data_IF_127300910900
#
_entry.id   IF_127300910900
#
_cell.length_a   1.000
_cell.length_b   1.000
_cell.length_c   1.000
_cell.angle_alpha   90.00
_cell.angle_beta   90.00
_cell.angle_gamma   90.00
#
_symmetry.space_group_name_H-M   'P 1'
#
loop_
_entity.id
_entity.type
_entity.pdbx_description
1 polymer ?
#
# COMPACT_ATOMS: atom_id res chain seq x y z
N UNK A 1 -7.31 44.01 -64.92
CA UNK A 1 -7.91 44.21 -63.99
C UNK A 1 -8.01 43.42 -63.39
N UNK A 2 -6.63 42.82 -62.74
CA UNK A 2 -6.36 41.67 -61.76
C UNK A 2 -7.24 42.04 -60.71
N UNK A 3 -8.01 41.57 -59.75
CA UNK A 3 -8.68 41.36 -58.42
C UNK A 3 -7.17 41.06 -57.15
N UNK A 4 -7.01 41.46 -56.13
CA UNK A 4 -6.18 41.86 -55.15
C UNK A 4 -6.80 40.59 -54.43
N UNK A 5 -6.33 39.64 -53.63
CA UNK A 5 -6.71 38.56 -52.85
C UNK A 5 -6.68 39.30 -51.48
N UNK A 6 -8.13 39.32 -51.10
CA UNK A 6 -8.45 39.51 -49.82
C UNK A 6 -8.22 38.87 -48.44
N UNK A 7 -7.30 39.39 -47.43
CA UNK A 7 -6.84 38.48 -46.83
C UNK A 7 -7.95 38.67 -44.96
N UNK A 8 -8.18 37.56 -44.95
CA UNK A 8 -9.22 37.38 -43.62
C UNK A 8 -8.98 35.85 -43.42
N UNK A 9 -7.77 35.75 -42.91
CA UNK A 9 -7.84 34.30 -41.82
C UNK A 9 -7.72 34.23 -40.71
N UNK A 10 -8.14 34.79 -39.43
CA UNK A 10 -7.71 34.80 -38.02
C UNK A 10 -8.50 34.23 -37.28
N UNK A 11 -9.07 32.79 -38.02
CA UNK A 11 -10.12 31.90 -36.96
C UNK A 11 -8.90 30.56 -37.12
N UNK A 12 -7.52 30.48 -36.67
CA UNK A 12 -6.94 29.26 -36.32
C UNK A 12 -5.76 29.37 -34.92
N UNK A 13 -5.92 30.02 -33.96
CA UNK A 13 -4.70 29.99 -33.16
C UNK A 13 -5.87 29.75 -31.74
N UNK A 14 -6.44 28.45 -31.44
CA UNK A 14 -6.23 28.59 -29.93
C UNK A 14 -5.27 28.25 -29.45
N UNK A 15 -4.80 29.46 -28.00
CA UNK A 15 -3.69 29.91 -27.62
C UNK A 15 -2.96 28.70 -27.24
N UNK A 16 -2.17 28.02 -27.83
CA UNK A 16 -1.04 27.55 -27.56
C UNK A 16 -0.84 27.20 -25.93
N UNK A 17 -1.02 28.07 -25.24
CA UNK A 17 -1.33 28.55 -23.18
C UNK A 17 -2.41 27.25 -22.96
N UNK A 18 -3.38 27.54 -23.86
CA UNK A 18 -4.75 26.29 -23.37
C UNK A 18 -4.33 25.22 -23.27
N UNK A 19 -3.17 24.54 -24.72
CA UNK A 19 -2.72 23.31 -24.89
C UNK A 19 -1.59 22.72 -24.03
N UNK A 20 -0.98 23.54 -23.62
CA UNK A 20 -0.33 23.36 -22.65
C UNK A 20 -0.67 23.91 -21.02
N UNK A 21 -1.46 23.89 -20.50
CA UNK A 21 -2.48 24.25 -19.41
C UNK A 21 -2.95 22.65 -19.17
N UNK A 22 -3.50 22.18 -20.24
CA UNK A 22 -4.37 21.20 -20.20
C UNK A 22 -3.38 20.00 -20.32
N UNK A 23 -2.35 20.16 -21.02
CA UNK A 23 -1.11 19.33 -20.83
C UNK A 23 -0.48 18.93 -19.50
N UNK A 24 -0.24 20.03 -18.55
CA UNK A 24 0.02 20.44 -17.69
C UNK A 24 -1.00 19.54 -16.48
N UNK A 25 -1.96 20.08 -16.06
CA UNK A 25 -3.08 19.30 -15.58
C UNK A 25 -3.51 18.07 -15.53
N UNK A 26 -3.33 17.62 -17.18
CA UNK A 26 -3.08 16.49 -17.20
C UNK A 26 -2.41 15.46 -16.32
N UNK A 27 -0.72 15.90 -16.46
CA UNK A 27 0.54 15.65 -15.64
C UNK A 27 0.01 15.20 -14.56
N UNK A 28 -0.75 16.81 -13.83
CA UNK A 28 -0.35 17.04 -12.65
C UNK A 28 -1.56 16.07 -11.90
N UNK A 29 -2.14 15.30 -12.64
CA UNK A 29 -3.74 14.75 -12.17
C UNK A 29 -3.18 12.89 -12.42
N UNK A 30 -2.57 12.91 -13.00
CA UNK A 30 -1.67 10.98 -13.24
C UNK A 30 -0.44 11.13 -12.20
N UNK A 31 0.35 12.27 -11.36
CA UNK A 31 0.84 12.12 -10.64
C UNK A 31 0.80 11.74 -8.82
N UNK A 32 -0.93 12.19 -8.77
CA UNK A 32 -1.68 11.90 -7.41
C UNK A 32 -2.04 10.67 -7.15
N UNK A 33 -2.42 10.34 -8.22
CA UNK A 33 -2.91 8.89 -8.49
C UNK A 33 -2.31 7.70 -7.92
N UNK A 34 -0.57 7.73 -8.19
CA UNK A 34 0.00 6.96 -8.20
C UNK A 34 0.91 6.39 -6.70
N UNK A 35 0.11 6.76 -6.18
CA UNK A 35 0.62 6.69 -4.14
C UNK A 35 -0.41 5.38 -3.39
N UNK A 36 -0.22 4.11 -4.13
CA UNK A 36 -0.45 3.11 -3.35
C UNK A 36 1.26 2.74 -2.21
N UNK A 37 1.35 3.44 -1.30
CA UNK A 37 2.18 2.87 -0.79
C UNK A 37 1.73 1.79 -0.24
N UNK A 38 1.86 0.44 -0.75
CA UNK A 38 2.06 -0.65 0.08
C UNK A 38 3.16 -0.49 0.48
N UNK A 39 3.50 -0.99 2.35
CA UNK A 39 4.59 -0.85 2.42
C UNK A 39 5.20 -2.72 2.21
N UNK A 40 5.42 -2.86 1.53
CA UNK A 40 6.10 -3.99 0.79
C UNK A 40 7.38 -4.35 1.61
N UNK A 41 7.47 -5.37 2.20
CA UNK A 41 8.76 -5.76 3.14
C UNK A 41 8.99 -4.88 3.92
N UNK A 42 8.91 -5.29 5.00
CA UNK A 42 10.07 -4.64 6.20
C UNK A 42 11.30 -5.22 6.19
N UNK A 43 12.67 -4.45 6.59
CA UNK A 43 13.60 -4.65 6.51
C UNK A 43 14.65 -4.59 8.12
N UNK A 44 14.89 -5.38 8.47
CA UNK A 44 15.54 -5.28 9.97
C UNK A 44 17.19 -5.76 9.70
N UNK A 45 18.68 -5.03 10.22
CA UNK A 45 19.63 -5.68 10.22
C UNK A 45 20.37 -5.91 11.64
N UNK A 46 20.83 -6.96 11.87
CA UNK A 46 21.75 -7.63 12.70
C UNK A 46 22.82 -7.73 12.52
N UNK A 47 23.72 -6.97 13.04
CA UNK A 47 25.56 -7.33 12.58
C UNK A 47 25.51 -7.77 11.09
N UNK A 48 26.15 -8.79 11.22
CA UNK A 48 26.31 -9.74 9.72
C UNK A 48 25.28 -10.05 9.21
N UNK A 49 23.74 -10.01 9.47
CA UNK A 49 22.79 -10.75 9.56
C UNK A 49 21.81 -10.09 9.01
N UNK A 50 20.66 -9.72 7.78
CA UNK A 50 20.02 -8.62 7.53
C UNK A 50 18.74 -9.65 7.11
N UNK A 51 17.24 -9.08 7.84
CA UNK A 51 16.08 -10.08 7.72
C UNK A 51 15.09 -9.12 6.69
N UNK A 52 14.55 -9.76 5.39
CA UNK A 52 13.35 -9.13 5.24
C UNK A 52 12.23 -10.16 5.14
N UNK A 53 10.81 -9.50 5.96
CA UNK A 53 10.11 -10.20 6.20
C UNK A 53 8.26 -9.88 5.13
N UNK A 54 8.03 -10.83 4.07
CA UNK A 54 7.02 -10.82 3.82
C UNK A 54 5.65 -11.63 4.28
N UNK A 55 4.64 -11.37 3.99
CA UNK A 55 3.03 -12.02 5.01
C UNK A 55 2.52 -12.12 3.52
N UNK A 56 1.87 -13.37 3.18
CA UNK A 56 0.99 -13.80 2.62
C UNK A 56 -0.72 -13.30 2.50
N UNK A 57 -1.31 -12.54 1.73
CA UNK A 57 -1.27 -12.26 0.95
C UNK A 57 -0.70 -10.66 0.93
N UNK A 58 0.66 -10.01 0.06
CA UNK A 58 0.62 -9.04 -0.31
C UNK A 58 1.02 -8.17 0.85
N UNK A 59 1.46 -9.12 2.13
CA UNK A 59 1.66 -7.79 3.19
C UNK A 59 0.83 -7.61 4.00
N UNK A 60 -0.60 -7.62 4.20
CA UNK A 60 -2.00 -7.74 3.94
C UNK A 60 -2.64 -8.71 5.39
N UNK A 61 -2.15 -9.30 6.25
CA UNK A 61 -2.89 -10.61 6.98
C UNK A 61 -4.19 -10.07 7.36
N UNK A 62 -5.20 -10.92 7.37
CA UNK A 62 -6.10 -10.96 7.92
C UNK A 62 -6.94 -12.09 9.15
N UNK A 63 -7.34 -11.39 9.86
CA UNK A 63 -7.77 -12.05 11.34
C UNK A 63 -8.28 -13.54 10.84
N UNK A 64 -8.33 -14.53 11.61
CA UNK A 64 -9.07 -15.76 11.35
C UNK A 64 -8.54 -16.40 9.93
N UNK A 65 -7.66 -16.00 9.08
CA UNK A 65 -7.75 -16.72 7.75
C UNK A 65 -5.81 -16.99 8.14
N UNK A 66 -6.00 -18.48 7.52
CA UNK A 66 -4.49 -18.81 6.92
C UNK A 66 -3.38 -18.19 6.35
N UNK A 67 -2.42 -17.72 6.98
CA UNK A 67 -1.75 -16.26 6.33
C UNK A 67 -0.18 -17.11 6.11
N UNK A 68 0.82 -17.30 5.37
CA UNK A 68 2.14 -17.84 5.18
C UNK A 68 3.02 -16.64 5.57
N UNK A 69 3.52 -15.98 6.49
CA UNK A 69 4.91 -15.70 6.73
C UNK A 69 6.18 -16.30 6.30
N UNK A 70 7.46 -15.58 5.28
CA UNK A 70 8.55 -15.77 5.52
C UNK A 70 9.50 -15.09 5.29
N UNK A 71 10.77 -15.23 5.67
CA UNK A 71 11.98 -14.83 6.02
C UNK A 71 13.37 -14.52 5.57
N UNK A 72 13.43 -13.87 4.54
CA UNK A 72 14.51 -13.57 3.43
C UNK A 72 15.60 -13.62 4.07
N UNK A 73 16.30 -13.92 4.90
CA UNK A 73 17.50 -13.96 6.17
C UNK A 73 18.87 -14.17 4.75
N UNK A 74 19.68 -12.96 5.06
CA UNK A 74 20.66 -12.86 4.04
C UNK A 74 21.97 -12.89 5.22
N UNK A 75 23.16 -12.68 5.30
CA UNK A 75 24.37 -12.26 5.42
C UNK A 75 25.06 -11.24 4.94
N UNK A 76 25.95 -10.77 5.74
CA UNK A 76 26.52 -9.32 4.84
C UNK A 76 27.25 -9.81 3.09
N UNK A 77 26.92 -8.99 2.71
CA UNK A 77 26.81 -9.71 0.83
C UNK A 77 25.75 -10.22 0.33
N UNK A 78 24.81 -10.24 1.00
CA UNK A 78 23.58 -11.11 0.09
C UNK A 78 23.15 -12.70 0.39
N UNK A 79 24.61 -13.18 0.70
CA UNK A 79 24.34 -14.90 0.84
C UNK A 79 23.11 -14.81 1.72
N UNK A 80 21.81 -16.00 1.20
CA UNK A 80 20.72 -16.60 1.88
C UNK A 80 21.53 -17.66 2.87
N UNK A 81 20.75 -17.51 3.75
CA UNK A 81 20.84 -18.37 5.45
C UNK A 81 19.42 -18.63 5.61
N UNK A 82 19.54 -20.29 4.69
CA UNK A 82 18.32 -20.70 5.14
C UNK A 82 18.19 -21.84 6.04
N UNK A 83 17.14 -22.00 6.68
CA UNK A 83 16.34 -22.68 7.39
C UNK A 83 17.26 -23.63 8.07
N UNK A 84 17.83 -24.66 7.68
CA UNK A 84 18.64 -25.64 7.47
C UNK A 84 20.20 -25.30 8.00
N UNK A 85 20.46 -24.26 8.58
CA UNK A 85 21.87 -23.29 9.16
C UNK A 85 21.38 -22.56 10.34
N UNK A 86 19.98 -22.44 10.75
CA UNK A 86 19.71 -21.37 11.36
C UNK A 86 18.84 -22.51 12.46
N UNK A 87 19.08 -22.05 13.73
CA UNK A 87 18.08 -22.55 14.64
C UNK A 87 17.97 -21.53 15.22
N UNK A 88 16.69 -21.27 14.34
CA UNK A 88 15.40 -20.28 14.15
C UNK A 88 13.93 -20.42 14.91
N UNK A 89 13.60 -19.29 15.61
CA UNK A 89 12.40 -19.31 17.23
C UNK A 89 12.04 -18.35 16.24
N UNK A 90 10.29 -17.84 16.34
CA UNK A 90 9.14 -17.21 15.52
C UNK A 90 8.46 -17.41 16.98
N UNK A 91 8.22 -16.40 17.35
CA UNK A 91 7.37 -15.60 18.78
C UNK A 91 6.43 -14.71 18.38
N UNK A 92 5.10 -14.37 18.56
CA UNK A 92 4.43 -13.82 18.33
C UNK A 92 4.04 -13.17 18.97
N UNK A 93 3.22 -11.55 19.44
CA UNK A 93 2.87 -11.07 20.46
C UNK A 93 1.61 -10.07 19.80
N UNK A 94 0.93 -10.02 20.11
CA UNK A 94 -0.46 -9.03 20.25
C UNK A 94 -0.28 -7.63 21.15
N UNK A 95 0.00 -6.58 20.34
CA UNK A 95 0.43 -4.95 20.92
C UNK A 95 -1.00 -4.32 21.35
N UNK A 96 -0.94 -4.02 22.68
CA UNK A 96 0.33 -3.71 23.87
C UNK A 96 0.69 -4.88 24.07
N UNK A 97 1.87 -5.52 24.55
CA UNK A 97 2.29 -6.53 25.21
C UNK A 97 3.19 -6.26 26.20
N UNK A 98 3.20 -6.51 27.36
CA UNK A 98 4.19 -6.87 28.52
C UNK A 98 5.43 -7.32 28.07
N UNK A 99 6.52 -6.62 28.68
CA UNK A 99 8.12 -7.54 28.42
C UNK A 99 8.11 -8.60 29.37
N UNK A 100 8.48 -9.89 28.74
CA UNK A 100 8.13 -10.99 29.64
C UNK A 100 7.13 -11.62 29.75
N UNK A 101 5.67 -11.34 29.29
CA UNK A 101 4.71 -11.99 28.94
C UNK A 101 4.80 -12.98 27.85
N UNK A 102 4.16 -14.70 28.16
CA UNK A 102 3.86 -15.45 27.00
C UNK A 102 3.78 -15.09 25.50
N UNK A 103 4.48 -15.74 24.67
CA UNK A 103 4.44 -15.14 23.15
C UNK A 103 2.69 -15.62 22.75
N UNK A 104 1.77 -14.90 22.13
CA UNK A 104 0.53 -15.03 21.78
C UNK A 104 0.63 -16.74 21.07
N UNK A 105 1.17 -16.69 20.13
CA UNK A 105 1.81 -17.66 19.14
C UNK A 105 3.20 -18.18 18.89
N UNK A 106 3.16 -19.63 18.57
CA UNK A 106 4.68 -19.87 18.66
C UNK A 106 4.86 -20.88 17.49
N UNK A 107 4.53 -20.10 16.03
CA UNK A 107 4.52 -21.06 15.17
C UNK A 107 5.70 -21.73 14.88
N UNK A 108 5.67 -23.04 14.38
CA UNK A 108 6.82 -23.72 14.00
C UNK A 108 7.69 -23.28 12.36
N UNK A 109 8.75 -23.15 12.63
CA UNK A 109 9.45 -22.46 10.81
C UNK A 109 9.57 -23.55 10.01
N UNK A 110 9.32 -23.81 8.78
CA UNK A 110 9.27 -25.02 8.07
C UNK A 110 10.43 -24.12 6.88
N UNK A 111 10.85 -24.87 6.41
CA UNK A 111 11.74 -24.45 5.09
C UNK A 111 10.63 -24.36 3.70
N UNK A 112 11.05 -22.65 3.49
CA UNK A 112 9.82 -22.47 1.72
C UNK A 112 10.98 -21.60 1.03
N UNK A 113 10.70 -21.87 -0.04
CA UNK A 113 10.60 -21.27 -1.56
C UNK A 113 9.99 -20.34 -2.02
N UNK A 114 10.43 -19.54 -1.81
CA UNK A 114 9.39 -17.99 -2.19
C UNK A 114 10.23 -17.14 -3.46
N UNK A 115 10.06 -16.45 -4.15
CA UNK A 115 10.51 -15.24 -5.12
C UNK A 115 12.12 -15.84 -5.61
N UNK A 116 12.91 -15.14 -5.18
CA UNK A 116 14.27 -16.16 -5.70
C UNK A 116 15.31 -16.91 -4.31
N UNK A 117 14.17 -17.18 -3.17
CA UNK A 117 15.08 -17.33 -2.13
C UNK A 117 14.86 -19.37 -1.97
N UNK A 118 15.57 -19.56 -1.22
CA UNK A 118 15.40 -21.04 -1.49
C UNK A 118 15.64 -21.44 0.30
N UNK A 119 15.02 -22.44 0.57
CA UNK A 119 14.96 -22.70 2.12
C UNK A 119 14.73 -22.23 3.21
N UNK A 120 14.55 -20.81 3.15
CA UNK A 120 14.22 -19.85 3.50
C UNK A 120 13.23 -19.89 5.19
N UNK A 121 13.45 -19.60 6.32
CA UNK A 121 12.23 -19.90 7.23
C UNK A 121 10.76 -19.35 6.63
N UNK A 122 9.97 -19.58 6.97
CA UNK A 122 8.60 -19.63 7.14
C UNK A 122 7.66 -19.71 7.72
N UNK A 123 6.57 -19.53 7.64
CA UNK A 123 5.28 -20.13 8.98
C UNK A 123 4.04 -19.88 8.38
N UNK A 124 3.14 -21.01 8.61
CA UNK A 124 1.77 -20.96 8.85
C UNK A 124 1.25 -20.24 9.77
N UNK A 125 0.48 -18.74 9.64
CA UNK A 125 -0.12 -18.18 10.54
C UNK A 125 -1.73 -17.74 10.97
N UNK A 126 -2.17 -18.10 11.77
CA UNK A 126 -2.93 -17.99 12.24
C UNK A 126 -3.91 -16.50 13.00
N UNK A 127 -4.10 -15.30 12.56
CA UNK A 127 -4.01 -14.20 13.55
C UNK A 127 -5.45 -14.24 14.18
N UNK A 128 -5.21 -14.39 15.22
CA UNK A 128 -7.18 -14.32 15.93
C UNK A 128 -7.89 -13.33 16.20
N UNK A 129 -7.31 -11.99 15.72
CA UNK A 129 -8.26 -10.96 15.94
C UNK A 129 -7.30 -9.81 14.49
N UNK A 130 -7.62 -8.85 14.41
CA UNK A 130 -7.60 -7.48 13.84
C UNK A 130 -6.80 -6.88 14.93
N UNK A 131 -6.29 -6.07 14.55
CA UNK A 131 -4.74 -5.42 15.03
C UNK A 131 -2.77 -5.59 14.84
N UNK A 132 -2.86 -4.96 15.93
CA UNK A 132 -0.88 -5.01 15.67
C UNK A 132 -0.74 -5.95 16.66
N UNK A 133 0.72 -6.31 16.07
CA UNK A 133 1.12 -7.66 16.33
C UNK A 133 2.90 -7.61 15.82
N UNK A 134 3.49 -8.13 17.27
CA UNK A 134 5.47 -8.08 16.65
C UNK A 134 5.74 -9.32 16.60
N UNK A 135 6.20 -9.65 15.71
CA UNK A 135 6.77 -11.24 15.18
C UNK A 135 8.31 -11.11 15.51
N UNK A 136 8.42 -11.80 16.12
CA UNK A 136 9.99 -11.49 17.00
C UNK A 136 10.73 -13.07 16.58
N UNK A 137 11.64 -12.56 15.17
CA UNK A 137 12.11 -14.08 14.91
C UNK A 137 13.76 -13.96 15.69
N UNK A 138 14.32 -14.60 16.19
CA UNK A 138 15.11 -15.21 16.65
C UNK A 138 16.01 -15.81 16.10
N UNK A 139 17.35 -15.95 16.29
CA UNK A 139 18.32 -17.14 15.54
C UNK A 139 19.64 -17.00 15.71
N UNK A 140 20.60 -17.89 15.62
CA UNK A 140 21.88 -18.43 15.88
C UNK A 140 22.26 -19.68 15.11
N UNK A 141 23.50 -19.69 14.18
CA UNK A 141 23.89 -20.60 13.74
C UNK A 141 24.02 -22.30 14.36
N UNK A 142 23.61 -23.03 13.32
CA UNK A 142 23.92 -24.42 13.31
C UNK A 142 25.55 -24.85 13.40
N UNK A 143 26.06 -24.19 12.90
CA UNK A 143 27.68 -24.49 12.70
C UNK A 143 27.97 -23.24 13.39
N UNK A 144 29.06 -23.18 14.63
CA UNK A 144 29.75 -22.00 15.38
C UNK A 144 30.38 -21.22 13.97
N UNK A 145 30.31 -20.02 13.98
CA UNK A 145 30.57 -19.12 13.35
C UNK A 145 30.91 -18.73 12.05
N UNK A 146 29.56 -19.37 11.64
CA UNK A 146 28.96 -19.13 10.29
C UNK A 146 28.00 -17.79 9.74
N UNK A 147 27.59 -17.43 10.99
CA UNK A 147 26.44 -16.06 11.22
C UNK A 147 26.41 -15.33 12.75
N UNK A 148 26.60 -14.68 12.98
CA UNK A 148 26.38 -13.94 14.41
C UNK A 148 24.83 -14.33 14.93
N UNK A 149 24.60 -14.32 16.14
CA UNK A 149 23.09 -15.04 16.61
C UNK A 149 22.48 -13.10 16.68
N UNK A 150 20.95 -13.09 16.16
CA UNK A 150 20.20 -12.61 16.09
C UNK A 150 18.78 -12.36 16.28
N UNK A 151 17.83 -11.44 16.74
CA UNK A 151 16.81 -10.90 16.66
C UNK A 151 16.31 -9.97 16.18
N UNK A 152 15.53 -10.14 15.74
CA UNK A 152 14.54 -8.60 14.79
C UNK A 152 12.84 -9.27 15.21
N UNK A 153 12.49 -7.68 15.46
CA UNK A 153 11.19 -7.16 15.67
C UNK A 153 10.26 -7.05 14.46
N UNK A 154 9.23 -7.26 14.20
CA UNK A 154 8.38 -7.23 12.90
C UNK A 154 7.51 -6.49 12.82
N UNK A 155 6.80 -5.15 12.69
CA UNK A 155 5.51 -5.15 13.81
C UNK A 155 4.39 -5.22 12.37
N UNK A 156 3.89 -5.27 12.62
CA UNK A 156 2.41 -5.99 11.70
C UNK A 156 1.24 -6.02 11.86
N UNK A 157 0.16 -4.93 11.17
CA UNK A 157 -0.81 -4.95 11.70
C UNK A 157 -1.83 -5.87 10.21
N UNK A 158 -2.79 -6.36 11.11
CA UNK A 158 -3.59 -7.59 10.31
C UNK A 158 -5.13 -6.84 10.39
N UNK A 159 -5.73 -7.21 9.13
CA UNK A 159 -6.96 -6.84 8.60
C UNK A 159 -8.51 -7.67 9.62
N UNK A 160 -9.35 -7.06 9.88
CA UNK A 160 -10.59 -7.76 10.14
C UNK A 160 -10.74 -9.24 8.98
N UNK A 161 -11.02 -9.93 9.47
CA UNK A 161 -11.35 -10.98 9.02
C UNK A 161 -12.72 -11.49 8.16
N UNK A 162 -12.95 -12.05 7.09
CA UNK A 162 -14.89 -12.28 6.40
C UNK A 162 -15.28 -13.44 7.11
N UNK A 163 -14.48 -13.99 8.08
CA UNK A 163 -15.39 -14.93 8.91
C UNK A 163 -16.10 -14.43 10.07
N UNK A 164 -17.28 -13.91 9.75
CA UNK A 164 -18.48 -13.83 10.32
C UNK A 164 -19.18 -14.91 10.36
N UNK A 165 -19.52 -15.34 12.02
CA UNK A 165 -19.70 -15.97 12.80
C UNK A 165 -21.19 -16.73 11.52
N UNK A 166 -21.47 -17.58 10.88
CA UNK A 166 -22.98 -17.54 10.21
C UNK A 166 -23.58 -18.55 11.68
N UNK A 167 -23.75 -17.64 12.72
CA UNK A 167 -24.45 -18.10 13.95
C UNK A 167 -24.96 -17.19 14.66
N UNK A 168 -25.60 -16.21 13.85
CA UNK A 168 -26.79 -15.70 14.28
C UNK A 168 -27.48 -14.49 12.77
N UNK A 169 -27.77 -15.66 11.63
CA UNK A 169 -28.69 -14.73 10.48
C UNK A 169 -29.93 -15.75 10.94
N UNK A 170 -30.82 -15.79 11.49
CA UNK A 170 -32.15 -15.99 11.34
C UNK A 170 -32.62 -15.13 12.29
N UNK A 171 -32.97 -13.58 12.45
CA UNK A 171 -33.75 -12.72 12.80
C UNK A 171 -33.39 -11.43 13.02
N UNK A 172 -33.77 -10.83 11.41
CA UNK A 172 -33.77 -9.47 11.42
C UNK A 172 -34.02 -8.98 10.21
N UNK A 173 -35.85 -9.31 9.77
CA UNK A 173 -36.68 -8.98 8.47
C UNK A 173 -36.99 -7.49 8.86
N UNK A 174 -36.72 -6.52 8.03
CA UNK A 174 -37.42 -5.35 8.27
C UNK A 174 -36.37 -3.99 8.89
N UNK A 175 -35.90 -3.65 7.89
CA UNK A 175 -35.47 -2.39 7.67
C UNK A 175 -34.82 -1.78 5.92
N UNK A 176 -35.81 -0.95 5.69
CA UNK A 176 -34.76 -0.45 4.26
C UNK A 176 -33.96 0.31 4.54
N UNK A 177 -32.98 -0.05 4.01
CA UNK A 177 -31.88 0.58 4.06
C UNK A 177 -31.44 1.36 2.64
N UNK A 178 -31.34 2.74 2.29
CA UNK A 178 -31.33 3.29 1.19
C UNK A 178 -30.01 3.99 1.17
N UNK A 179 -28.91 2.81 0.42
CA UNK A 179 -27.97 2.56 -0.49
C UNK A 179 -27.41 4.58 -0.49
N UNK A 180 -27.49 5.61 -0.23
CA UNK A 180 -26.39 6.68 -0.52
C UNK A 180 -25.04 6.52 0.20
N UNK A 181 -23.95 5.56 -0.27
CA UNK A 181 -22.81 5.77 -0.12
C UNK A 181 -22.13 7.01 -0.52
N UNK A 182 -22.36 7.37 0.89
CA UNK A 182 -21.52 9.08 0.79
C UNK A 182 -20.31 8.64 1.18
N UNK A 183 -19.21 8.26 1.12
CA UNK A 183 -17.56 8.21 1.06
C UNK A 183 -17.00 9.65 1.18
N UNK A 184 -16.89 9.83 2.60
CA UNK A 184 -15.75 11.18 2.73
C UNK A 184 -15.82 12.34 2.06
N UNK A 185 -16.28 13.01 3.31
CA UNK A 185 -16.02 14.83 3.38
C UNK A 185 -14.91 15.45 3.00
N UNK A 186 -13.31 14.35 2.67
CA UNK A 186 -12.74 15.47 1.90
C UNK A 186 -11.89 15.56 0.65
N UNK A 187 -13.15 14.61 -0.14
CA UNK A 187 -12.94 14.20 -1.72
C UNK A 187 -13.81 15.18 -2.39
N UNK A 188 -15.10 15.17 -2.07
CA UNK A 188 -16.25 16.72 -3.03
C UNK A 188 -15.54 17.81 -2.71
N UNK A 189 -14.85 18.51 -1.11
CA UNK A 189 -14.67 19.72 -1.48
C UNK A 189 -13.79 20.09 -2.49
N UNK A 190 -12.61 19.28 -2.96
CA UNK A 190 -11.72 19.45 -3.97
C UNK A 190 -12.60 19.58 -5.11
N UNK A 191 -13.32 18.29 -5.43
CA UNK A 191 -13.34 18.98 -6.89
C UNK A 191 -14.44 19.93 -7.17
N UNK A 192 -15.52 20.35 -5.89
CA UNK A 192 -16.43 21.29 -6.35
C UNK A 192 -15.33 22.97 -6.65
N UNK A 193 -14.44 22.73 -5.82
CA UNK A 193 -13.79 24.29 -5.96
C UNK A 193 -12.85 24.21 -7.24
N UNK A 194 -12.02 22.43 -7.86
CA UNK A 194 -12.08 22.31 -8.91
C UNK A 194 -12.87 22.97 -10.45
N UNK A 195 -14.26 22.27 -9.62
CA UNK A 195 -15.14 23.02 -10.87
C UNK A 195 -15.66 24.47 -11.10
N UNK A 196 -15.54 24.77 -9.80
CA UNK A 196 -15.74 26.32 -9.94
C UNK A 196 -14.36 27.51 -10.26
N UNK A 197 -13.23 27.03 -10.10
CA UNK A 197 -11.98 27.68 -10.72
C UNK A 197 -12.01 27.77 -12.59
N UNK A 198 -12.66 26.07 -12.71
CA UNK A 198 -12.63 26.17 -14.19
C UNK A 198 -13.64 26.85 -14.71
N UNK A 199 -14.79 26.88 -14.18
CA UNK A 199 -15.79 27.40 -14.64
C UNK A 199 -15.94 29.33 -14.57
N UNK A 200 -14.71 29.62 -13.55
CA UNK A 200 -14.09 31.27 -13.76
C UNK A 200 -13.27 31.38 -14.56
N UNK A 201 -12.62 30.21 -15.00
CA UNK A 201 -11.64 31.13 -15.58
C UNK A 201 -12.01 31.19 -17.10
N UNK A 202 -13.16 30.25 -17.66
CA UNK A 202 -13.86 30.08 -19.11
C UNK A 202 -14.89 31.20 -19.04
N UNK A 203 -15.58 31.77 -17.80
CA UNK A 203 -16.18 32.91 -17.77
C UNK A 203 -15.18 34.08 -18.08
N UNK A 204 -14.39 34.32 -17.83
CA UNK A 204 -13.43 35.20 -17.92
C UNK A 204 -12.58 35.43 -19.50
N UNK A 205 -12.33 34.19 -19.42
CA UNK A 205 -12.05 33.87 -21.21
C UNK A 205 -13.45 34.58 -22.05
N UNK A 206 -14.54 34.04 -22.16
CA UNK A 206 -15.68 34.70 -22.91
C UNK A 206 -15.53 36.33 -22.54
N UNK A 207 -15.67 36.81 -20.92
CA UNK A 207 -15.68 37.97 -21.44
C UNK A 207 -15.15 39.18 -21.92
N UNK A 208 -13.47 38.34 -22.05
CA UNK A 208 -12.01 38.82 -22.65
C UNK A 208 -12.25 38.87 -24.42
N UNK A 209 -13.31 37.86 -24.81
CA UNK A 209 -13.40 37.35 -25.90
C UNK A 209 -14.56 38.44 -26.95
N UNK A 210 -15.68 39.07 -25.66
CA UNK A 210 -16.43 39.88 -25.92
C UNK A 210 -16.44 41.38 -25.80
N UNK A 211 -15.77 41.63 -25.33
CA UNK A 211 -14.84 43.51 -25.30
C UNK A 211 -13.57 43.13 -26.55
N UNK A 212 -13.45 42.31 -26.56
CA UNK A 212 -12.53 42.39 -28.25
C UNK A 212 -13.49 42.84 -29.81
N UNK A 213 -15.13 42.04 -29.13
CA UNK A 213 -15.74 42.01 -30.51
C UNK A 213 -15.99 43.30 -30.14
N UNK A 214 -16.22 44.25 -29.41
CA UNK A 214 -16.85 45.29 -29.56
C UNK A 214 -16.41 46.91 -29.35
N UNK A 215 -14.84 45.97 -29.76
CA UNK A 215 -13.83 47.62 -30.27
C UNK A 215 -13.72 47.84 -31.57
#
# INVERSE_FOLDING_TARGET
MYPQPNPTNSHDQIPKIIYYSLLFLSCLIVSITAADSTVAHQVEISQDVGATLHIEPQDNPRAGEQTQAWFALTRKGGKVIPLTQCHCELLIYAEPHTPGEPALLEPSLQPVSAERYQGIPGAEINFPKAGLYQLQLSGKPRNEGSFKPFQFEFEVTVAGGTTRNQENVLNANNAPTQDVNIKSGFTITVLVLAILLAVGIVFFILQELKERETR
#
